data_IF_102067662988
#
_entry.id   IF_102067662988
#
_cell.length_a   1.000
_cell.length_b   1.000
_cell.length_c   1.000
_cell.angle_alpha   90.00
_cell.angle_beta   90.00
_cell.angle_gamma   90.00
#
_symmetry.space_group_name_H-M   'P 1'
#
loop_
_entity.id
_entity.type
_entity.pdbx_description
1 polymer ?
#
# COMPACT_ATOMS: atom_id res chain seq x y z
N UNK A 1 17.28 -2.31 -3.97
CA UNK A 1 17.25 -1.87 -2.42
C UNK A 1 16.61 -0.53 -2.03
N UNK A 2 17.29 0.79 -3.07
CA UNK A 2 17.00 2.13 -3.43
C UNK A 2 15.49 2.71 -3.29
N UNK A 3 14.30 1.94 -4.14
CA UNK A 3 13.05 2.29 -4.35
C UNK A 3 12.45 1.97 -3.28
N UNK A 4 12.87 1.05 -2.60
CA UNK A 4 12.24 0.99 -0.96
C UNK A 4 12.20 1.67 -0.27
N UNK A 5 13.44 2.28 -0.03
CA UNK A 5 13.78 3.34 0.96
C UNK A 5 13.23 4.55 0.90
N UNK A 6 13.19 4.82 -0.63
CA UNK A 6 12.74 6.28 -1.24
C UNK A 6 11.06 6.39 -0.62
N UNK A 7 10.41 5.08 -0.83
CA UNK A 7 8.68 4.82 -0.54
C UNK A 7 8.58 4.61 0.62
N UNK A 8 9.47 4.13 1.48
CA UNK A 8 9.51 4.45 2.76
C UNK A 8 9.34 5.56 3.71
N UNK A 9 10.52 6.31 3.16
CA UNK A 9 10.93 7.60 3.35
C UNK A 9 9.50 8.48 2.65
N UNK A 10 8.79 8.60 1.72
CA UNK A 10 7.82 9.00 1.26
C UNK A 10 6.70 8.82 2.82
N UNK A 11 6.47 7.75 3.21
CA UNK A 11 5.51 7.06 4.07
C UNK A 11 5.48 7.85 5.57
N UNK A 12 7.07 7.61 5.55
CA UNK A 12 7.26 8.70 6.86
C UNK A 12 6.86 9.98 6.87
N UNK A 13 6.75 10.40 5.81
CA UNK A 13 6.28 12.15 5.51
C UNK A 13 5.13 12.31 4.58
N UNK A 14 4.23 10.62 5.40
CA UNK A 14 2.74 11.27 5.35
C UNK A 14 1.52 11.02 3.88
N UNK A 15 2.89 9.86 2.82
CA UNK A 15 2.41 9.77 1.92
C UNK A 15 1.72 8.07 1.52
N UNK A 16 1.01 8.09 1.58
CA UNK A 16 0.10 6.82 1.34
C UNK A 16 0.14 5.70 -0.02
N UNK A 17 0.72 4.63 -0.25
CA UNK A 17 1.03 4.22 -1.47
C UNK A 17 0.05 3.16 -1.60
N UNK A 18 -0.38 2.75 -2.58
CA UNK A 18 -1.57 1.43 -3.07
C UNK A 18 -1.00 0.74 -4.26
N UNK A 19 -1.33 -0.24 -4.66
CA UNK A 19 -1.56 -0.99 -5.71
C UNK A 19 -3.08 -0.92 -6.10
N UNK A 20 -3.52 -0.58 -7.17
CA UNK A 20 -4.73 -0.86 -8.04
C UNK A 20 -4.35 -1.60 -9.47
N UNK A 21 -4.25 -2.71 -9.08
CA UNK A 21 -3.93 -4.27 -10.09
C UNK A 21 -2.24 -3.89 -10.88
N UNK A 22 -2.08 -3.32 -11.78
CA UNK A 22 -0.72 -2.49 -12.11
C UNK A 22 -0.16 -1.28 -12.09
N UNK A 23 -1.44 -0.25 -11.52
CA UNK A 23 -1.45 0.94 -11.43
C UNK A 23 -0.70 1.04 -9.87
N UNK A 24 0.29 2.39 -9.82
CA UNK A 24 0.55 2.43 -8.51
C UNK A 24 -0.02 4.04 -8.04
N UNK A 25 -0.94 4.04 -7.23
CA UNK A 25 -1.70 4.94 -6.91
C UNK A 25 -1.27 5.79 -5.26
N UNK A 26 -1.19 6.75 -5.32
CA UNK A 26 -0.36 7.22 -3.63
C UNK A 26 -1.37 8.82 -3.82
N UNK A 27 -1.69 9.24 -2.02
CA UNK A 27 -1.92 10.11 -1.45
C UNK A 27 -1.22 10.58 -0.52
N UNK A 28 -1.22 11.76 -0.36
CA UNK A 28 -0.87 12.48 0.77
C UNK A 28 -2.09 12.45 2.39
N UNK A 29 -1.81 12.11 3.49
CA UNK A 29 -2.56 11.92 4.64
C UNK A 29 -1.87 12.10 5.87
N UNK A 30 -1.20 12.88 6.09
CA UNK A 30 -0.36 14.42 6.96
C UNK A 30 -1.73 15.21 6.87
N UNK A 31 -1.43 15.74 8.34
CA UNK A 31 -1.66 16.85 8.75
C UNK A 31 -1.13 18.36 8.26
N UNK A 32 0.36 18.49 8.11
CA UNK A 32 0.75 19.94 7.68
C UNK A 32 1.27 19.54 6.35
N UNK A 33 0.99 21.08 5.12
CA UNK A 33 1.68 20.58 3.89
C UNK A 33 3.03 20.31 3.69
N UNK A 34 3.74 19.16 3.25
CA UNK A 34 4.70 18.21 3.16
C UNK A 34 5.56 19.70 2.29
N UNK A 35 7.02 19.71 2.60
CA UNK A 35 7.82 20.72 1.46
C UNK A 35 8.08 20.17 0.38
N UNK A 36 7.81 20.78 -0.52
CA UNK A 36 7.93 20.43 -2.42
C UNK A 36 9.62 20.17 -2.25
N UNK A 37 10.09 21.01 -2.11
CA UNK A 37 11.68 20.84 -2.19
C UNK A 37 12.17 19.58 -1.38
N UNK A 38 11.85 18.96 -0.86
CA UNK A 38 12.10 17.39 0.17
C UNK A 38 11.70 16.65 -0.81
N UNK A 39 9.76 16.41 -1.62
CA UNK A 39 9.36 15.71 -1.46
C UNK A 39 9.66 15.54 -3.32
N UNK A 40 9.30 16.63 -4.01
CA UNK A 40 9.55 16.46 -5.78
C UNK A 40 11.11 15.71 -5.93
N UNK A 41 12.27 15.92 -5.48
CA UNK A 41 13.39 15.05 -5.47
C UNK A 41 13.59 13.97 -5.48
N UNK A 42 12.40 13.40 -4.48
CA UNK A 42 12.04 11.46 -4.06
C UNK A 42 11.15 11.26 -4.98
N UNK A 43 10.12 11.54 -5.60
CA UNK A 43 9.44 11.17 -6.49
C UNK A 43 10.07 10.94 -7.86
N UNK A 44 10.73 12.11 -8.10
CA UNK A 44 11.86 12.40 -9.11
C UNK A 44 12.52 10.84 -9.30
N UNK A 45 13.02 10.46 -8.54
CA UNK A 45 14.31 9.32 -8.64
C UNK A 45 13.09 8.04 -9.41
N UNK A 46 12.01 7.96 -8.38
CA UNK A 46 11.31 6.92 -8.51
C UNK A 46 10.70 6.84 -10.04
N UNK A 47 10.18 7.59 -10.25
CA UNK A 47 9.13 8.16 -11.77
C UNK A 47 9.61 7.17 -12.83
N UNK A 48 10.67 6.72 -13.38
CA UNK A 48 10.86 5.98 -14.00
C UNK A 48 11.48 4.11 -14.00
N UNK A 49 11.04 3.99 -12.67
CA UNK A 49 11.36 2.86 -12.15
C UNK A 49 9.98 2.00 -11.39
N UNK A 50 8.64 2.62 -12.28
CA UNK A 50 7.11 1.91 -11.72
C UNK A 50 7.63 0.63 -11.52
N UNK A 51 8.23 -0.13 -12.29
CA UNK A 51 8.36 -1.65 -12.37
C UNK A 51 8.62 -2.26 -10.55
N UNK A 52 10.05 -1.23 -10.09
CA UNK A 52 10.40 -1.70 -8.98
C UNK A 52 9.76 -1.00 -7.93
N UNK A 53 8.73 -0.20 -8.00
CA UNK A 53 8.01 0.35 -6.83
C UNK A 53 6.53 -0.67 -6.91
N UNK A 54 6.19 -1.05 -7.87
CA UNK A 54 5.40 -2.10 -7.96
C UNK A 54 6.01 -3.28 -6.96
N UNK A 55 6.85 -4.31 -7.95
CA UNK A 55 7.29 -4.82 -7.37
C UNK A 55 7.83 -4.99 -5.41
N UNK A 56 8.14 -3.51 -4.84
CA UNK A 56 7.96 -3.40 -3.71
C UNK A 56 6.67 -3.74 -2.91
N UNK A 57 5.48 -2.78 -3.80
CA UNK A 57 4.66 -2.66 -2.98
C UNK A 57 4.07 -4.15 -2.94
N UNK A 58 3.54 -4.93 -3.92
CA UNK A 58 3.52 -6.20 -3.73
C UNK A 58 4.48 -7.05 -2.50
N UNK A 59 5.26 -7.04 -1.65
CA UNK A 59 6.09 -7.82 -0.59
C UNK A 59 6.10 -6.82 0.10
N UNK A 60 5.84 -5.43 0.72
CA UNK A 60 5.94 -5.01 1.58
C UNK A 60 5.42 -3.66 1.72
N UNK A 61 4.83 -3.51 2.97
CA UNK A 61 4.13 -2.64 3.65
C UNK A 61 4.91 -1.00 3.99
N UNK A 62 4.93 -0.01 3.55
CA UNK A 62 5.57 0.96 3.56
C UNK A 62 5.17 1.65 5.09
N UNK A 63 3.79 1.16 5.73
CA UNK A 63 3.28 2.30 6.50
C UNK A 63 3.73 1.54 8.04
N UNK A 64 3.89 -0.37 7.84
CA UNK A 64 3.85 -0.82 9.20
C UNK A 64 4.84 -1.09 8.97
N UNK A 65 5.63 -1.85 7.86
CA UNK A 65 6.53 -2.91 7.55
C UNK A 65 6.46 -4.40 7.61
N UNK A 66 5.01 -4.46 7.57
CA UNK A 66 4.70 -5.95 7.26
C UNK A 66 4.25 -6.62 5.82
N UNK A 67 4.57 -7.99 5.72
CA UNK A 67 4.91 -8.43 4.54
C UNK A 67 3.68 -9.47 3.56
N UNK A 68 2.58 -9.42 4.73
CA UNK A 68 1.57 -10.00 4.58
C UNK A 68 0.08 -9.31 3.99
N UNK A 69 -0.45 -9.73 3.21
CA UNK A 69 -1.33 -8.89 2.36
C UNK A 69 -2.71 -10.11 1.90
N UNK A 70 -4.09 -9.31 1.95
CA UNK A 70 -4.75 -9.65 1.41
C UNK A 70 -5.58 -9.21 0.44
N UNK A 71 -6.38 -10.01 -0.85
CA UNK A 71 -6.85 -9.07 -1.74
C UNK A 71 -8.46 -9.03 -1.52
N UNK A 72 -8.91 -7.45 -1.54
CA UNK A 72 -10.28 -7.37 -1.53
C UNK A 72 -10.87 -8.00 -2.33
N UNK A 73 -12.15 -7.84 -2.51
CA UNK A 73 -13.37 -8.15 -3.50
C UNK A 73 -12.67 -7.23 -4.95
N UNK A 74 -12.55 -5.93 -4.96
CA UNK A 74 -12.23 -5.33 -6.22
C UNK A 74 -10.79 -5.58 -6.59
N UNK A 75 -10.05 -6.47 -6.30
CA UNK A 75 -8.57 -6.91 -6.32
C UNK A 75 -7.87 -6.36 -6.07
N UNK A 76 -8.12 -5.32 -4.99
CA UNK A 76 -6.58 -4.63 -4.61
C UNK A 76 -6.05 -5.25 -3.36
N UNK A 77 -4.72 -5.29 -3.82
CA UNK A 77 -4.19 -5.65 -2.59
C UNK A 77 -4.10 -4.87 -0.89
N UNK A 78 -4.39 -5.57 -0.13
CA UNK A 78 -4.31 -5.15 1.31
C UNK A 78 -3.32 -4.90 1.85
N UNK A 79 -3.07 -4.48 2.90
CA UNK A 79 -1.89 -4.86 3.98
C UNK A 79 -2.45 -5.74 5.35
N UNK A 80 -2.76 -6.75 5.52
CA UNK A 80 -3.35 -7.45 6.82
C UNK A 80 -3.40 -6.63 8.23
N UNK A 81 -2.28 -5.87 8.28
CA UNK A 81 -2.26 -5.23 9.48
C UNK A 81 -2.62 -4.05 9.53
N UNK A 82 -2.63 -2.93 8.64
CA UNK A 82 -2.86 -1.73 8.34
C UNK A 82 -4.03 -1.73 7.94
N UNK A 83 -4.90 -2.84 7.40
CA UNK A 83 -6.00 -2.44 6.61
C UNK A 83 -6.59 -4.20 6.60
N UNK A 84 -6.92 -4.44 8.02
CA UNK A 84 -7.50 -6.21 7.89
C UNK A 84 -8.83 -6.52 7.31
N UNK A 85 -8.80 -7.49 6.86
CA UNK A 85 -10.62 -8.10 6.21
C UNK A 85 -11.60 -7.76 7.63
N UNK A 86 -12.82 -7.24 7.26
CA UNK A 86 -13.77 -7.28 8.46
C UNK A 86 -14.08 -9.23 8.22
N UNK A 87 -13.60 -9.90 9.48
CA UNK A 87 -13.67 -11.25 9.33
C UNK A 87 -15.00 -11.59 9.58
N UNK A 88 -15.69 -10.54 10.67
CA UNK A 88 -17.31 -10.90 10.91
C UNK A 88 -18.00 -11.03 9.58
N UNK A 89 -17.87 -10.51 8.99
CA UNK A 89 -18.32 -10.80 7.27
C UNK A 89 -18.02 -11.57 6.56
N UNK A 90 -16.83 -11.51 6.70
CA UNK A 90 -16.17 -12.95 5.93
C UNK A 90 -16.80 -14.36 6.22
N UNK A 91 -16.88 -14.43 7.67
CA UNK A 91 -17.25 -15.58 8.39
C UNK A 91 -18.97 -15.94 8.36
N UNK A 92 -20.13 -14.79 7.88
CA UNK A 92 -21.39 -14.87 7.85
C UNK A 92 -21.32 -15.09 6.40
N UNK A 93 -20.48 -14.75 5.63
CA UNK A 93 -20.71 -15.05 3.83
C UNK A 93 -20.30 -16.65 3.33
N UNK A 94 -18.90 -17.34 4.51
CA UNK A 94 -18.57 -18.80 4.12
C UNK A 94 -19.42 -19.67 5.09
N UNK A 95 -20.34 -19.20 6.70
CA UNK A 95 -20.78 -19.63 7.30
C UNK A 95 -21.88 -20.07 6.44
N UNK A 96 -22.37 -19.48 5.59
CA UNK A 96 -23.78 -19.68 5.07
C UNK A 96 -23.76 -20.09 3.88
N UNK A 97 -22.41 -21.17 3.79
CA UNK A 97 -22.19 -22.06 2.41
C UNK A 97 -21.80 -23.50 2.72
N UNK A 98 -21.68 -23.54 4.54
CA UNK A 98 -20.99 -25.36 5.01
C UNK A 98 -22.54 -25.51 5.65
N UNK A 99 -23.88 -25.61 5.36
CA UNK A 99 -24.68 -26.30 5.95
C UNK A 99 -25.35 -26.96 4.77
N UNK A 100 -24.79 -28.35 3.74
CA UNK A 100 -25.22 -29.04 3.36
C UNK A 100 -24.28 -30.27 3.84
#
# INVERSE_FOLDING_TARGET
MEVGNIIIELSKKGYQFKLDGNDVRYKYIGFDEPDPNEIIPLFKKIKNRKDQVRQFLRCYCPKCGGCVFWTNFYGESRCLACDPPDYELLERLYAGRWKH
#
